data_IF_968790712991
#
_entry.id   IF_968790712991
#
_cell.length_a   1.000
_cell.length_b   1.000
_cell.length_c   1.000
_cell.angle_alpha   90.00
_cell.angle_beta   90.00
_cell.angle_gamma   90.00
#
_symmetry.space_group_name_H-M   'P 1'
#
loop_
_entity.id
_entity.type
_entity.pdbx_description
1 polymer ?
#
# COMPACT_ATOMS: atom_id res chain seq x y z
N UNK A 1 -5.64 -7.66 -70.68
CA UNK A 1 -6.33 -8.09 -69.18
C UNK A 1 -4.81 -8.33 -68.32
N UNK A 2 -4.85 -7.43 -67.38
CA UNK A 2 -3.45 -8.02 -66.61
C UNK A 2 -4.78 -8.42 -64.71
N UNK A 3 -4.17 -9.13 -63.62
CA UNK A 3 -5.01 -9.33 -62.58
C UNK A 3 -4.96 -7.93 -61.53
N UNK A 4 -6.36 -8.18 -60.52
CA UNK A 4 -6.61 -7.49 -59.33
C UNK A 4 -5.31 -8.22 -58.56
N UNK A 5 -4.55 -7.19 -57.81
CA UNK A 5 -3.65 -7.30 -56.74
C UNK A 5 -4.47 -6.89 -55.39
N UNK A 6 -5.39 -7.57 -54.94
CA UNK A 6 -6.06 -7.12 -53.16
C UNK A 6 -5.09 -6.31 -52.78
N UNK A 7 -5.00 -5.38 -52.40
CA UNK A 7 -4.81 -4.38 -51.43
C UNK A 7 -5.74 -3.57 -50.49
N UNK A 8 -5.09 -3.98 -49.10
CA UNK A 8 -5.76 -3.36 -47.90
C UNK A 8 -6.97 -3.82 -46.83
N UNK A 9 -6.52 -4.78 -46.10
CA UNK A 9 -7.21 -4.55 -44.78
C UNK A 9 -6.45 -5.43 -43.99
N UNK A 10 -4.95 -4.50 -43.40
CA UNK A 10 -4.49 -4.82 -41.96
C UNK A 10 -4.66 -3.84 -40.86
N UNK A 11 -5.10 -4.09 -39.96
CA UNK A 11 -4.37 -3.29 -38.43
C UNK A 11 -5.64 -2.40 -38.47
N UNK A 12 -6.87 -2.81 -37.57
CA UNK A 12 -7.73 -2.03 -36.49
C UNK A 12 -7.94 -2.70 -35.63
N UNK A 13 -6.80 -2.99 -34.90
CA UNK A 13 -6.67 -3.60 -33.39
C UNK A 13 -5.93 -2.70 -32.21
N UNK A 14 -6.54 -1.45 -32.58
CA UNK A 14 -6.38 -0.14 -31.59
C UNK A 14 -6.92 -0.93 -30.00
N UNK A 15 -6.54 -1.86 -29.74
CA UNK A 15 -7.23 -1.88 -28.49
C UNK A 15 -6.74 -0.67 -27.32
N UNK A 16 -7.89 -0.28 -26.68
CA UNK A 16 -8.20 0.90 -26.37
C UNK A 16 -7.91 -0.14 -24.68
N UNK A 17 -6.80 0.51 -24.03
CA UNK A 17 -5.85 -0.29 -22.80
C UNK A 17 -7.18 0.84 -21.77
N UNK A 18 -8.25 0.24 -21.62
CA UNK A 18 -8.63 1.36 -20.18
C UNK A 18 -7.92 1.11 -19.25
N UNK A 19 -7.34 2.62 -18.48
CA UNK A 19 -6.09 2.59 -17.78
C UNK A 19 -6.99 1.57 -16.35
N UNK A 20 -5.96 0.80 -16.11
CA UNK A 20 -6.59 0.11 -15.11
C UNK A 20 -7.21 0.56 -13.60
N UNK A 21 -8.12 0.68 -12.84
CA UNK A 21 -8.68 1.60 -12.09
C UNK A 21 -7.69 1.74 -10.82
N UNK A 22 -6.49 0.79 -10.80
CA UNK A 22 -5.35 0.91 -9.69
C UNK A 22 -4.57 1.60 -10.04
N UNK A 23 -4.41 2.56 -11.09
CA UNK A 23 -3.05 2.81 -11.78
C UNK A 23 -3.24 4.20 -10.66
N UNK A 24 -2.13 4.29 -9.73
CA UNK A 24 -1.93 6.07 -9.45
C UNK A 24 -1.20 6.24 -7.90
N UNK A 25 -0.70 4.57 -7.06
CA UNK A 25 -0.04 5.27 -5.99
C UNK A 25 -0.73 5.43 -5.26
N UNK A 26 0.30 6.06 -4.08
CA UNK A 26 -0.25 6.87 -2.92
C UNK A 26 -0.75 7.87 -2.93
N UNK A 27 -0.03 8.76 -3.71
CA UNK A 27 -0.55 10.58 -4.19
C UNK A 27 -2.15 10.38 -5.34
N UNK A 28 -1.93 9.04 -5.55
CA UNK A 28 -3.67 9.32 -6.27
C UNK A 28 -4.87 9.80 -5.41
N UNK A 29 -5.49 10.48 -6.59
CA UNK A 29 -7.17 11.14 -6.42
C UNK A 29 -8.10 10.06 -6.16
N UNK A 30 -7.57 9.01 -6.78
CA UNK A 30 -8.40 7.42 -6.81
C UNK A 30 -8.42 6.74 -5.41
N UNK A 31 -8.98 6.90 -4.36
CA UNK A 31 -9.71 6.10 -2.72
C UNK A 31 -8.80 4.55 -3.16
N UNK A 32 -9.21 3.60 -4.68
CA UNK A 32 -9.01 2.94 -4.94
C UNK A 32 -7.34 2.42 -5.61
N UNK A 33 -7.03 3.54 -6.48
CA UNK A 33 -5.51 3.53 -6.29
C UNK A 33 -4.52 3.73 -4.81
N UNK A 34 -5.20 3.89 -3.83
CA UNK A 34 -4.43 4.37 -2.90
C UNK A 34 -4.75 2.93 -1.87
N UNK A 35 -5.47 2.64 -1.72
CA UNK A 35 -5.58 1.24 -1.37
C UNK A 35 -4.99 -0.08 -1.47
N UNK A 36 -5.05 0.21 -3.12
CA UNK A 36 -4.47 -0.99 -3.56
C UNK A 36 -2.42 -1.15 -3.64
N UNK A 37 -1.94 1.12 -3.61
CA UNK A 37 -0.85 1.07 -3.27
C UNK A 37 -0.36 0.85 -1.77
N UNK A 38 -1.28 0.42 -1.00
CA UNK A 38 -0.88 0.53 0.80
C UNK A 38 -0.83 -1.47 0.94
N UNK A 39 -1.95 -1.82 -0.08
CA UNK A 39 -1.64 -3.81 0.20
C UNK A 39 -0.58 -4.59 -0.58
N UNK A 40 -0.27 -3.95 -2.16
CA UNK A 40 1.27 -4.58 -2.88
C UNK A 40 1.77 -3.72 -2.00
N UNK A 41 2.52 -2.53 -1.42
CA UNK A 41 3.63 -2.74 -0.46
C UNK A 41 3.55 -3.14 0.90
N UNK A 42 2.77 -3.56 1.38
CA UNK A 42 2.51 -4.35 2.99
C UNK A 42 2.95 -5.71 2.17
N UNK A 43 2.16 -6.07 1.17
CA UNK A 43 2.39 -7.86 1.10
C UNK A 43 3.79 -8.08 0.88
N UNK A 44 4.12 -6.65 -0.15
CA UNK A 44 5.83 -6.81 -0.58
C UNK A 44 6.82 -7.06 0.58
N UNK A 45 6.20 -6.13 1.72
CA UNK A 45 7.44 -6.32 2.85
C UNK A 45 7.07 -6.85 3.59
N UNK A 46 5.88 -7.48 3.90
CA UNK A 46 6.04 -8.56 4.59
C UNK A 46 6.76 -9.96 4.15
N UNK A 47 6.46 -9.95 2.61
CA UNK A 47 7.59 -11.13 2.18
C UNK A 47 8.81 -10.88 2.10
N UNK A 48 9.16 -9.51 1.75
CA UNK A 48 11.03 -9.36 2.54
C UNK A 48 11.42 -9.25 3.53
N UNK A 49 10.21 -9.12 4.34
CA UNK A 49 10.90 -8.69 5.67
C UNK A 49 11.16 -7.01 5.93
N UNK A 50 11.24 -6.19 4.96
CA UNK A 50 11.73 -4.98 4.73
C UNK A 50 10.65 -4.15 4.05
N UNK A 51 11.30 -2.97 4.56
CA UNK A 51 9.53 -1.62 4.07
C UNK A 51 10.75 -0.47 3.79
N UNK A 52 10.15 0.32 3.02
CA UNK A 52 10.89 1.60 2.68
C UNK A 52 10.47 2.74 3.08
N UNK A 53 11.33 3.80 4.35
CA UNK A 53 10.80 4.47 4.98
C UNK A 53 9.67 5.69 4.13
N UNK A 54 10.19 5.48 2.49
CA UNK A 54 9.35 6.68 1.54
C UNK A 54 8.02 5.98 1.85
N UNK A 55 7.98 4.42 1.69
CA UNK A 55 6.48 4.02 1.88
C UNK A 55 5.92 4.37 2.98
N UNK A 56 6.31 4.33 4.43
CA UNK A 56 5.93 4.71 5.44
C UNK A 56 5.47 5.90 5.64
N UNK A 57 6.56 7.09 4.69
CA UNK A 57 6.00 8.71 5.07
C UNK A 57 4.41 8.46 4.39
N UNK A 58 4.54 7.87 2.94
CA UNK A 58 3.40 8.26 2.02
C UNK A 58 2.18 7.23 2.98
N UNK A 59 2.15 6.08 3.65
CA UNK A 59 1.13 5.88 4.21
C UNK A 59 0.54 6.55 5.69
N UNK A 60 1.57 7.50 6.01
CA UNK A 60 1.55 8.77 7.39
C UNK A 60 0.67 9.57 6.85
N UNK A 61 0.82 9.76 5.71
CA UNK A 61 0.03 11.14 5.10
C UNK A 61 -1.49 10.67 4.62
N UNK A 62 -1.65 9.31 4.71
CA UNK A 62 -2.75 8.57 3.98
C UNK A 62 -3.58 9.08 5.46
N UNK A 63 -2.84 8.52 6.68
CA UNK A 63 -4.16 8.88 7.94
C UNK A 63 -4.67 10.47 7.90
N UNK A 64 -4.39 11.25 6.73
CA UNK A 64 -5.59 12.59 6.88
C UNK A 64 -6.35 12.36 5.68
N UNK A 65 -6.34 11.24 5.52
CA UNK A 65 -7.23 11.26 3.77
C UNK A 65 -8.75 11.10 4.37
N UNK A 66 -9.62 11.77 3.35
CA UNK A 66 -11.02 12.46 3.60
C UNK A 66 -11.96 11.37 3.77
N UNK A 67 -11.32 9.95 2.99
CA UNK A 67 -11.83 8.67 2.57
C UNK A 67 -11.52 7.79 3.82
N UNK A 68 -12.52 7.05 4.52
CA UNK A 68 -12.54 6.69 5.74
C UNK A 68 -11.41 5.02 5.29
N UNK A 69 -11.82 4.67 4.11
CA UNK A 69 -11.30 2.94 3.70
C UNK A 69 -9.88 3.48 3.60
N UNK A 70 -9.51 4.60 3.42
CA UNK A 70 -8.02 4.59 3.09
C UNK A 70 -7.08 4.58 3.66
N UNK A 71 -8.17 5.84 5.27
CA UNK A 71 -7.75 5.92 6.71
C UNK A 71 -7.78 4.81 7.32
N UNK A 72 -8.37 3.59 7.14
CA UNK A 72 -8.13 2.52 7.82
C UNK A 72 -7.41 1.31 7.32
N UNK A 73 -7.30 1.35 6.07
CA UNK A 73 -6.05 0.57 5.81
C UNK A 73 -4.73 1.15 5.97
N UNK A 74 -4.47 2.54 5.89
CA UNK A 74 -3.08 3.08 6.46
C UNK A 74 -2.49 2.32 7.76
N UNK A 75 -4.12 2.85 8.86
CA UNK A 75 -3.41 2.86 9.87
C UNK A 75 -2.84 1.18 10.33
N UNK A 76 -3.82 0.47 9.67
CA UNK A 76 -3.54 -1.13 9.88
C UNK A 76 -2.31 -1.55 9.06
N UNK A 77 -2.14 -1.44 8.21
CA UNK A 77 -0.44 -1.40 7.27
C UNK A 77 0.79 -1.03 8.48
N UNK A 78 0.53 0.98 8.68
CA UNK A 78 1.42 1.33 9.70
C UNK A 78 1.25 0.32 11.26
N UNK A 79 0.32 0.02 11.27
CA UNK A 79 0.70 -1.10 12.82
C UNK A 79 1.31 -2.68 12.86
N UNK A 80 0.98 -3.29 11.70
CA UNK A 80 1.74 -4.20 11.05
C UNK A 80 2.70 -4.21 11.01
N UNK A 81 3.51 -3.31 10.07
CA UNK A 81 4.59 -2.88 10.14
C UNK A 81 5.70 -2.50 11.17
N UNK A 82 4.93 -2.05 12.16
CA UNK A 82 5.71 -0.94 13.57
C UNK A 82 5.16 -1.77 14.76
N UNK A 83 4.22 -2.54 14.84
CA UNK A 83 4.11 -3.37 15.85
C UNK A 83 3.33 -2.33 17.21
N UNK A 84 3.17 -0.95 16.67
CA UNK A 84 2.84 -0.13 17.52
C UNK A 84 1.51 0.82 16.91
N UNK A 85 0.37 1.20 17.30
CA UNK A 85 -0.64 2.19 16.74
C UNK A 85 -0.43 3.84 17.08
N UNK A 86 0.67 3.84 18.26
CA UNK A 86 1.04 5.12 18.36
C UNK A 86 0.15 5.86 18.52
N UNK A 87 -0.53 5.59 19.47
CA UNK A 87 -1.99 6.24 19.75
C UNK A 87 -2.76 6.51 18.76
N UNK A 88 -2.76 6.20 17.81
CA UNK A 88 -3.72 6.35 16.64
C UNK A 88 -5.38 5.81 17.08
N UNK A 89 -6.44 6.14 16.75
CA UNK A 89 -7.87 5.54 16.93
C UNK A 89 -8.36 6.44 15.61
N UNK A 90 -8.81 4.94 15.31
CA UNK A 90 -9.80 5.48 13.93
C UNK A 90 -10.69 6.36 14.27
N UNK A 91 -11.86 6.43 15.25
CA UNK A 91 -12.81 7.28 15.57
C UNK A 91 -12.75 8.38 16.31
N UNK A 92 -11.13 8.48 16.45
CA UNK A 92 -11.26 9.94 17.40
C UNK A 92 -11.16 11.23 16.43
N UNK A 93 -12.05 12.28 17.19
CA UNK A 93 -12.37 13.47 16.36
C UNK A 93 -10.67 13.93 15.65
N UNK A 94 -10.81 14.29 14.54
CA UNK A 94 -9.81 14.98 13.92
C UNK A 94 -8.84 15.52 14.53
N UNK A 95 -8.95 16.02 15.48
CA UNK A 95 -7.99 17.29 16.66
C UNK A 95 -7.21 15.72 17.15
N UNK A 96 -7.57 15.16 17.82
CA UNK A 96 -6.86 14.05 18.59
C UNK A 96 -6.24 13.20 17.86
N UNK A 97 -6.62 12.65 16.23
CA UNK A 97 -5.80 12.46 15.21
C UNK A 97 -4.99 12.74 14.89
N UNK A 98 -5.15 14.10 14.78
CA UNK A 98 -3.93 14.83 14.20
C UNK A 98 -2.53 14.87 15.10
N UNK A 99 -2.49 14.74 16.83
CA UNK A 99 -1.41 14.50 17.92
C UNK A 99 -0.90 12.62 17.29
N UNK A 100 -1.73 11.75 17.06
CA UNK A 100 -1.33 10.56 16.67
C UNK A 100 -0.52 10.65 15.47
N UNK A 101 -0.95 11.46 14.15
CA UNK A 101 -0.25 11.57 13.19
C UNK A 101 0.98 12.08 13.04
N UNK A 102 1.12 13.11 14.11
CA UNK A 102 2.68 14.21 14.53
C UNK A 102 3.47 12.59 14.96
N UNK A 103 3.22 11.89 15.96
CA UNK A 103 4.01 10.38 16.19
C UNK A 103 4.27 9.56 15.06
N UNK A 104 3.48 9.49 14.77
CA UNK A 104 3.53 8.67 13.18
C UNK A 104 4.52 9.53 12.16
N UNK A 105 5.09 10.53 11.92
CA UNK A 105 5.84 11.49 11.43
C UNK A 105 7.07 11.58 11.35
N UNK A 106 6.82 11.73 13.28
CA UNK A 106 7.94 11.51 13.72
C UNK A 106 8.43 9.52 13.90
N UNK A 107 8.20 8.66 14.05
CA UNK A 107 8.69 7.59 13.18
C UNK A 107 9.01 7.60 12.10
N UNK A 108 8.31 7.59 11.23
CA UNK A 108 9.03 7.80 9.78
C UNK A 108 9.94 8.32 9.68
N UNK A 109 10.46 9.33 9.96
CA UNK A 109 11.56 10.21 10.07
C UNK A 109 12.94 9.97 10.93
N UNK A 110 12.43 8.93 12.01
CA UNK A 110 13.64 8.16 12.24
C UNK A 110 14.48 7.81 11.95
N UNK A 111 15.85 7.90 11.36
CA UNK A 111 16.44 7.37 10.64
C UNK A 111 17.79 7.22 11.15
N UNK A 112 18.28 5.89 11.33
CA UNK A 112 20.01 5.74 12.14
C UNK A 112 20.89 5.99 11.03
N UNK A 113 20.48 6.62 9.49
CA UNK A 113 21.26 6.05 8.76
C UNK A 113 20.66 5.22 7.47
N UNK A 114 19.15 4.41 7.71
CA UNK A 114 18.88 3.49 7.01
C UNK A 114 17.86 3.87 6.75
N UNK A 115 17.67 3.77 4.67
CA UNK A 115 16.45 4.18 3.66
C UNK A 115 15.11 3.13 4.33
N UNK A 116 15.64 2.24 5.28
CA UNK A 116 14.36 0.68 4.90
C UNK A 116 14.29 0.40 6.40
N UNK A 117 13.37 0.01 7.02
CA UNK A 117 12.85 -0.53 8.54
C UNK A 117 12.81 -1.87 8.01
N UNK A 118 13.14 -2.77 8.87
CA UNK A 118 12.89 -4.15 8.97
C UNK A 118 11.54 -4.76 9.67
N UNK A 119 10.84 -5.51 9.46
CA UNK A 119 9.38 -5.69 9.76
C UNK A 119 9.99 -6.67 10.69
N UNK A 120 9.69 -7.13 11.67
CA UNK A 120 9.37 -8.29 12.36
C UNK A 120 8.68 -9.47 12.14
N UNK A 121 8.96 -10.51 11.34
CA UNK A 121 7.88 -10.99 10.74
C UNK A 121 7.08 -11.36 11.69
N UNK A 122 5.60 -11.83 11.56
CA UNK A 122 4.72 -12.35 12.52
C UNK A 122 5.22 -13.39 13.05
N UNK A 123 5.15 -13.84 14.70
CA UNK A 123 5.88 -15.27 15.08
C UNK A 123 4.93 -15.96 14.77
N UNK A 124 5.47 -17.27 13.81
CA UNK A 124 4.80 -18.33 12.78
C UNK A 124 4.48 -19.15 14.55
N UNK A 125 3.43 -19.08 15.69
CA UNK A 125 3.66 -19.95 16.54
C UNK A 125 2.97 -21.71 15.82
N UNK A 126 4.74 -22.25 15.45
CA UNK A 126 4.39 -23.55 15.47
C UNK A 126 3.54 -25.00 15.97
N UNK A 127 2.11 -24.62 15.97
CA UNK A 127 1.19 -26.19 15.99
C UNK A 127 0.94 -26.81 14.82
N UNK A 128 1.68 -27.18 14.67
CA UNK A 128 1.94 -28.34 13.33
C UNK A 128 2.23 -29.93 14.45
N UNK A 129 1.89 -29.65 15.64
CA UNK A 129 1.57 -31.27 16.06
C UNK A 129 0.49 -32.17 15.23
N UNK A 130 0.90 -33.01 14.65
CA UNK A 130 1.02 -34.19 14.00
C UNK A 130 -0.60 -35.08 15.17
N UNK A 131 -1.65 -35.20 14.94
CA UNK A 131 -2.76 -36.17 15.79
C UNK A 131 -2.30 -37.43 15.20
N UNK A 132 -1.19 -38.24 15.01
CA UNK A 132 -0.73 -39.08 14.77
C UNK A 132 -1.53 -40.50 16.38
N UNK A 133 -2.63 -40.78 16.19
CA UNK A 133 -2.68 -42.25 16.65
C UNK A 133 -4.57 -42.44 16.49
#
# INVERSE_FOLDING_TARGET
>A
MPPALLLGAACLLSGCEAPSITRGGFDSGSPAARTHAIEVTINDALKTGRISRQDVKSMVELLNADDDLVRFMAISALSEVSGDDLGYRFFDPSALRFNAVQRWRAYALESNGTSTIAITPPVENGNGQEIGS
#
